data_IF_014288123533
#
_entry.id   IF_014288123533
#
_cell.length_a   1.000
_cell.length_b   1.000
_cell.length_c   1.000
_cell.angle_alpha   90.00
_cell.angle_beta   90.00
_cell.angle_gamma   90.00
#
_symmetry.space_group_name_H-M   'P 1'
#
loop_
_entity.id
_entity.type
_entity.pdbx_description
1 polymer ?
#
# COMPACT_ATOMS: atom_id res chain seq x y z
N UNK A 1 -8.71 -5.98 -37.61
CA UNK A 1 -7.18 -6.44 -38.00
C UNK A 1 -6.25 -5.84 -36.99
N UNK A 2 -4.96 -7.18 -36.94
CA UNK A 2 -4.36 -7.04 -35.68
C UNK A 2 -2.89 -6.71 -37.02
N UNK A 3 -2.28 -5.60 -36.33
CA UNK A 3 -1.39 -4.58 -36.29
C UNK A 3 -0.02 -5.66 -35.93
N UNK A 4 1.00 -6.48 -36.16
CA UNK A 4 2.13 -6.53 -36.10
C UNK A 4 3.38 -5.50 -35.85
N UNK A 5 3.11 -5.07 -34.92
CA UNK A 5 4.90 -3.87 -34.28
C UNK A 5 6.08 -5.06 -33.87
N UNK A 6 6.84 -4.97 -34.41
CA UNK A 6 8.15 -5.49 -33.68
C UNK A 6 9.38 -4.26 -33.42
N UNK A 7 8.99 -4.40 -32.17
CA UNK A 7 9.96 -3.25 -31.36
C UNK A 7 11.22 -3.94 -31.33
N UNK A 8 12.51 -3.38 -31.33
CA UNK A 8 13.79 -3.63 -31.50
C UNK A 8 14.75 -4.90 -30.51
N UNK A 9 14.03 -4.64 -29.72
CA UNK A 9 14.14 -5.48 -28.00
C UNK A 9 13.64 -6.84 -27.98
N UNK A 10 12.67 -7.59 -28.85
CA UNK A 10 12.47 -8.62 -28.86
C UNK A 10 10.87 -9.10 -28.35
N UNK A 11 10.64 -8.22 -27.56
CA UNK A 11 8.82 -8.28 -26.81
C UNK A 11 8.21 -8.53 -27.65
N UNK A 12 7.20 -9.13 -27.98
CA UNK A 12 6.08 -9.42 -28.56
C UNK A 12 4.77 -8.83 -27.57
N UNK A 13 4.25 -7.95 -27.78
CA UNK A 13 3.35 -7.20 -26.95
C UNK A 13 1.34 -7.64 -27.97
N UNK A 14 1.20 -8.23 -27.62
CA UNK A 14 -0.83 -8.28 -27.83
C UNK A 14 -1.20 -7.25 -27.64
N UNK A 15 -1.29 -6.59 -28.60
CA UNK A 15 -2.34 -5.23 -28.43
C UNK A 15 -3.43 -5.51 -28.86
N UNK A 16 -4.79 -5.97 -28.11
CA UNK A 16 -6.21 -5.68 -28.65
C UNK A 16 -6.37 -4.38 -28.65
N UNK A 17 -6.30 -3.64 -30.00
CA UNK A 17 -6.46 -2.68 -30.60
C UNK A 17 -8.26 -2.69 -30.17
N UNK A 18 -8.89 -1.85 -29.02
CA UNK A 18 -9.80 -1.10 -29.29
C UNK A 18 -9.75 0.21 -30.15
N UNK A 19 -11.04 0.78 -30.80
CA UNK A 19 -11.14 1.31 -31.92
C UNK A 19 -10.84 3.17 -31.32
N UNK A 20 -9.70 3.22 -30.01
CA UNK A 20 -9.53 4.81 -29.43
C UNK A 20 -8.35 5.45 -29.91
N UNK A 21 -9.04 6.67 -30.67
CA UNK A 21 -7.58 7.52 -30.58
C UNK A 21 -6.58 8.05 -29.54
N UNK A 22 -4.88 7.76 -29.59
CA UNK A 22 -3.78 7.33 -28.88
C UNK A 22 -3.77 9.05 -28.44
N UNK A 23 -4.38 9.80 -29.13
CA UNK A 23 -4.46 10.97 -28.12
C UNK A 23 -5.44 11.43 -26.74
N UNK A 24 -6.18 10.26 -26.60
CA UNK A 24 -7.06 10.17 -25.52
C UNK A 24 -6.51 9.21 -24.05
N UNK A 25 -5.47 8.57 -24.71
CA UNK A 25 -5.05 7.90 -23.27
C UNK A 25 -3.64 8.88 -22.47
N UNK A 26 -3.47 9.84 -23.80
CA UNK A 26 -2.38 10.49 -23.20
C UNK A 26 -3.14 11.67 -22.12
N UNK A 27 -4.38 12.22 -22.44
CA UNK A 27 -5.39 13.31 -21.56
C UNK A 27 -5.29 12.60 -20.47
N UNK A 28 -6.15 10.96 -20.45
CA UNK A 28 -6.83 10.82 -18.89
C UNK A 28 -5.22 10.28 -17.99
N UNK A 29 -3.80 9.76 -18.54
CA UNK A 29 -2.94 10.23 -17.51
C UNK A 29 -2.82 11.67 -17.37
N UNK A 30 -2.50 12.55 -17.67
CA UNK A 30 -2.41 14.07 -17.21
C UNK A 30 -3.78 14.34 -16.23
N UNK A 31 -4.90 13.79 -16.47
CA UNK A 31 -5.94 14.49 -15.63
C UNK A 31 -5.78 13.72 -14.36
N UNK A 32 -5.48 12.42 -14.02
CA UNK A 32 -4.94 12.04 -13.13
C UNK A 32 -4.25 12.42 -12.15
N UNK A 33 -3.18 13.08 -13.16
CA UNK A 33 -1.85 13.41 -12.21
C UNK A 33 -2.00 15.08 -11.87
N UNK A 34 -3.48 15.80 -12.41
CA UNK A 34 -3.30 17.06 -12.21
C UNK A 34 -4.81 17.31 -11.10
N UNK A 35 -5.44 16.33 -11.11
CA UNK A 35 -6.46 16.09 -9.84
C UNK A 35 -5.34 16.17 -8.74
N UNK A 36 -4.31 15.08 -8.49
CA UNK A 36 -3.71 15.54 -7.73
C UNK A 36 -2.63 16.26 -7.44
N UNK A 37 -2.06 17.41 -8.46
CA UNK A 37 -1.69 18.49 -8.11
C UNK A 37 -2.69 19.96 -7.35
N UNK A 38 -3.88 19.51 -8.00
CA UNK A 38 -5.42 20.55 -7.61
C UNK A 38 -5.96 20.12 -6.29
N UNK A 39 -6.22 19.07 -6.16
CA UNK A 39 -6.24 18.40 -4.56
C UNK A 39 -5.03 18.45 -3.40
N UNK A 40 -3.70 18.63 -3.84
CA UNK A 40 -2.92 19.42 -2.89
C UNK A 40 -2.89 20.84 -2.91
N UNK A 41 -3.04 21.85 -3.88
CA UNK A 41 -3.29 23.17 -3.75
C UNK A 41 -4.30 23.63 -3.03
N UNK A 42 -5.72 22.90 -2.82
CA UNK A 42 -6.63 22.69 -2.45
C UNK A 42 -6.92 22.40 -1.03
N UNK A 43 -6.49 21.64 -0.58
CA UNK A 43 -5.75 21.66 0.68
C UNK A 43 -4.72 23.03 1.42
N UNK A 44 -3.98 23.33 0.79
CA UNK A 44 -3.20 24.28 1.18
C UNK A 44 -3.62 25.62 1.50
N UNK A 45 -5.31 25.66 0.76
CA UNK A 45 -5.97 27.18 1.21
C UNK A 45 -6.63 27.22 2.06
N UNK A 46 -7.16 25.98 2.44
CA UNK A 46 -8.09 25.68 3.71
C UNK A 46 -7.43 25.72 4.79
N UNK A 47 -6.35 25.58 4.96
CA UNK A 47 -4.91 25.69 6.15
C UNK A 47 -5.41 27.46 6.73
N UNK A 48 -5.18 27.80 5.69
CA UNK A 48 -4.55 29.02 6.12
C UNK A 48 -5.99 30.36 6.41
N UNK A 49 -7.57 29.68 6.45
CA UNK A 49 -8.34 30.56 6.70
C UNK A 49 -9.24 29.96 8.08
N UNK A 50 -8.86 29.20 9.06
CA UNK A 50 -9.31 28.58 9.91
C UNK A 50 -8.83 29.03 11.25
N UNK A 51 -7.77 30.30 11.26
CA UNK A 51 -7.36 30.67 12.31
C UNK A 51 -8.48 32.41 12.37
N UNK A 52 -9.28 32.51 12.82
CA UNK A 52 -10.27 33.35 13.18
C UNK A 52 -11.40 33.58 13.79
N UNK A 53 -11.96 33.58 15.18
CA UNK A 53 -13.11 33.49 15.87
C UNK A 53 -13.83 32.57 16.37
N UNK A 54 -14.19 32.18 17.71
CA UNK A 54 -14.86 32.73 18.54
C UNK A 54 -14.64 31.83 20.09
N UNK A 55 -14.70 32.25 20.66
CA UNK A 55 -14.67 32.18 22.14
C UNK A 55 -16.61 32.31 22.23
N UNK A 56 -17.06 31.25 22.99
CA UNK A 56 -17.98 31.58 23.97
C UNK A 56 -18.66 30.25 24.49
N UNK A 57 -19.09 30.73 25.93
CA UNK A 57 -19.50 30.05 26.78
C UNK A 57 -20.53 28.47 26.61
N UNK A 58 -20.07 27.33 27.52
CA UNK A 58 -21.65 27.39 28.35
C UNK A 58 -22.62 25.92 28.05
N UNK A 59 -22.06 24.88 28.30
CA UNK A 59 -23.38 24.05 28.80
C UNK A 59 -23.02 22.78 29.79
N UNK A 60 -22.87 22.78 31.26
CA UNK A 60 -22.65 21.87 31.52
C UNK A 60 -23.31 21.34 31.82
N UNK A 61 -23.39 19.46 31.75
CA UNK A 61 -24.37 18.36 32.17
C UNK A 61 -23.40 17.29 33.09
N UNK A 62 -24.69 16.85 33.66
CA UNK A 62 -23.61 16.33 35.05
C UNK A 62 -23.53 14.90 34.70
N UNK A 63 -22.80 14.44 35.24
CA UNK A 63 -22.55 12.79 35.65
C UNK A 63 -23.85 11.83 35.34
N UNK A 64 -24.15 10.95 35.04
CA UNK A 64 -25.42 10.04 35.95
C UNK A 64 -24.33 8.82 36.67
N UNK A 65 -24.80 8.91 37.54
CA UNK A 65 -24.23 7.53 38.77
C UNK A 65 -24.98 6.20 37.91
N UNK A 66 -24.10 5.05 37.86
CA UNK A 66 -24.26 3.79 38.07
C UNK A 66 -23.49 2.92 39.42
N UNK A 67 -24.79 2.39 39.67
CA UNK A 67 -24.75 1.97 40.93
C UNK A 67 -24.45 0.40 40.70
N UNK A 68 -22.79 -0.53 41.13
CA UNK A 68 -22.26 -1.55 40.89
C UNK A 68 -21.98 -2.05 42.20
N UNK A 69 -22.52 -3.75 42.36
CA UNK A 69 -22.76 -4.42 43.18
C UNK A 69 -21.08 -5.04 43.41
N UNK A 70 -20.88 -4.68 45.13
CA UNK A 70 -20.04 -5.44 45.41
C UNK A 70 -19.54 -6.51 45.71
N UNK A 71 -18.54 -7.40 45.27
CA UNK A 71 -18.10 -8.93 46.09
C UNK A 71 -16.86 -8.71 46.52
N UNK A 72 -16.70 -8.65 47.46
CA UNK A 72 -15.65 -8.46 48.68
C UNK A 72 -14.75 -9.62 48.21
N UNK A 73 -13.72 -10.17 48.31
CA UNK A 73 -12.30 -10.90 48.35
C UNK A 73 -10.90 -10.27 48.63
N UNK A 74 -10.32 -10.47 49.45
CA UNK A 74 -9.24 -10.08 50.22
C UNK A 74 -7.98 -9.69 48.95
N UNK A 75 -7.64 -8.72 49.36
CA UNK A 75 -5.57 -8.45 48.45
C UNK A 75 -5.32 -7.23 49.50
N UNK A 76 -4.16 -8.11 50.59
CA UNK A 76 -2.98 -7.90 51.31
C UNK A 76 -2.73 -6.61 50.62
N UNK A 77 -2.64 -5.65 51.18
CA UNK A 77 -2.09 -4.00 51.57
C UNK A 77 -0.08 -4.16 50.23
N UNK A 78 -0.48 -3.98 49.59
CA UNK A 78 0.89 -4.30 48.87
C UNK A 78 1.30 -2.82 48.78
N UNK A 79 2.30 -2.40 49.48
CA UNK A 79 3.39 -0.39 50.04
C UNK A 79 3.55 -0.41 48.50
N UNK A 80 2.88 1.11 48.50
CA UNK A 80 2.91 1.97 47.68
C UNK A 80 4.26 2.70 47.83
N UNK A 81 5.27 2.22 47.96
CA UNK A 81 6.49 2.82 47.34
C UNK A 81 7.21 1.82 45.95
N UNK A 82 7.61 2.10 45.11
CA UNK A 82 8.49 1.82 43.73
C UNK A 82 7.34 1.57 42.88
N UNK A 83 7.16 3.14 42.54
CA UNK A 83 6.67 3.86 40.92
C UNK A 83 6.96 4.91 40.95
N UNK A 84 7.99 5.26 41.08
CA UNK A 84 9.21 5.94 40.30
C UNK A 84 10.36 5.62 39.59
N UNK A 85 10.90 5.55 38.92
CA UNK A 85 11.54 5.91 37.82
C UNK A 85 11.56 4.65 36.93
N UNK A 86 10.17 4.99 35.88
CA UNK A 86 10.35 4.66 34.47
C UNK A 86 11.59 5.17 34.21
N UNK A 87 12.39 4.95 34.02
CA UNK A 87 13.77 5.78 33.36
C UNK A 87 13.41 5.77 31.79
N UNK A 88 12.84 7.09 31.41
CA UNK A 88 12.61 7.60 30.41
C UNK A 88 14.15 7.59 29.34
N UNK A 89 14.26 6.39 28.53
CA UNK A 89 15.61 6.26 27.84
C UNK A 89 15.34 6.98 26.91
N UNK A 90 15.72 8.56 26.81
CA UNK A 90 15.63 9.40 25.58
C UNK A 90 16.11 8.62 24.19
N UNK A 91 16.62 7.72 24.54
CA UNK A 91 17.40 7.27 23.04
C UNK A 91 16.60 5.82 22.56
N UNK A 92 15.44 5.00 22.75
CA UNK A 92 14.60 4.03 22.17
C UNK A 92 14.46 5.27 20.80
N UNK A 93 15.10 5.46 19.75
CA UNK A 93 14.81 5.97 18.70
C UNK A 93 13.48 4.83 18.09
N UNK A 94 12.74 5.00 17.56
CA UNK A 94 12.01 4.13 16.91
C UNK A 94 12.61 3.95 15.50
N UNK A 95 13.18 2.60 15.28
CA UNK A 95 13.94 2.44 14.00
C UNK A 95 12.84 2.66 12.91
N UNK A 96 13.05 3.68 11.87
CA UNK A 96 12.31 3.88 10.52
C UNK A 96 12.03 2.51 10.24
N UNK A 97 10.42 2.43 9.93
CA UNK A 97 10.12 1.46 8.96
C UNK A 97 9.42 2.24 7.54
N UNK A 98 9.65 1.62 6.64
CA UNK A 98 9.43 1.62 5.13
C UNK A 98 8.33 0.27 5.01
N UNK A 99 7.14 0.21 4.01
CA UNK A 99 7.32 -0.72 3.21
C UNK A 99 6.75 -0.78 1.77
N UNK A 100 7.79 -1.79 1.04
CA UNK A 100 8.04 -1.92 -0.01
C UNK A 100 6.96 -2.53 -0.31
N UNK A 101 6.28 -1.97 -2.03
CA UNK A 101 5.12 -2.92 -2.18
C UNK A 101 5.25 -3.08 -3.76
N UNK A 102 4.94 -4.09 -4.15
CA UNK A 102 4.90 -4.59 -5.60
C UNK A 102 3.48 -4.84 -6.42
N UNK A 103 3.53 -4.20 -7.63
CA UNK A 103 2.40 -4.43 -8.18
C UNK A 103 2.62 -4.96 -9.69
N UNK A 104 1.72 -5.60 -10.13
CA UNK A 104 1.28 -6.23 -11.52
C UNK A 104 1.62 -8.08 -11.38
N UNK A 105 2.39 -8.15 -10.01
CA UNK A 105 2.73 -9.70 -10.56
C UNK A 105 1.51 -11.07 -10.46
N UNK A 106 1.76 -11.75 -10.12
CA UNK A 106 3.39 -12.43 -10.01
C UNK A 106 4.28 -12.49 -11.43
N UNK A 107 4.91 -12.65 -11.51
CA UNK A 107 5.91 -13.20 -13.08
C UNK A 107 6.81 -14.31 -12.79
N UNK A 108 6.10 -16.01 -13.02
CA UNK A 108 7.10 -17.07 -13.36
C UNK A 108 8.94 -15.98 -13.61
N UNK A 109 9.90 -16.56 -12.92
CA UNK A 109 11.26 -16.28 -13.23
C UNK A 109 11.99 -15.07 -12.57
N UNK A 110 10.66 -13.87 -12.18
CA UNK A 110 11.20 -12.55 -11.71
C UNK A 110 10.89 -12.93 -9.83
N UNK A 111 9.51 -12.86 -10.07
CA UNK A 111 8.73 -12.88 -8.46
C UNK A 111 9.59 -13.83 -7.73
N UNK A 112 9.74 -15.29 -8.21
CA UNK A 112 10.82 -16.47 -7.64
C UNK A 112 11.76 -15.79 -7.39
N UNK A 113 12.77 -15.38 -7.83
CA UNK A 113 13.54 -14.60 -7.34
C UNK A 113 14.00 -13.64 -6.25
N UNK A 114 12.62 -12.88 -6.68
CA UNK A 114 12.48 -11.68 -5.56
C UNK A 114 12.55 -12.57 -4.03
N UNK A 115 11.65 -13.24 -4.09
CA UNK A 115 11.07 -14.49 -2.78
C UNK A 115 12.35 -15.09 -2.07
N UNK A 116 13.30 -15.36 -3.08
CA UNK A 116 14.08 -15.99 -2.72
C UNK A 116 15.34 -14.87 -1.94
N UNK A 117 15.38 -13.60 -2.18
CA UNK A 117 16.02 -12.80 -2.26
C UNK A 117 15.34 -12.05 -0.32
N UNK A 118 14.37 -11.91 -0.46
CA UNK A 118 13.65 -11.16 0.70
C UNK A 118 13.60 -12.47 1.72
N UNK A 119 13.20 -14.03 1.53
CA UNK A 119 13.69 -14.68 2.41
C UNK A 119 14.95 -15.16 3.25
N UNK A 120 15.91 -14.70 2.28
CA UNK A 120 17.54 -14.56 2.83
C UNK A 120 17.91 -13.01 3.69
N UNK A 121 17.16 -12.14 3.06
CA UNK A 121 16.74 -11.09 4.46
C UNK A 121 15.81 -11.17 5.32
N UNK A 122 15.04 -12.07 5.67
CA UNK A 122 13.87 -12.19 6.67
C UNK A 122 13.01 -10.82 6.37
N UNK A 123 12.78 -10.52 5.31
CA UNK A 123 12.14 -8.97 4.74
C UNK A 123 10.86 -9.52 4.20
N UNK A 124 9.40 -8.84 4.92
CA UNK A 124 8.70 -8.81 4.49
C UNK A 124 7.68 -7.64 3.48
N UNK A 125 6.92 -8.01 2.31
CA UNK A 125 6.86 -6.74 1.44
C UNK A 125 5.08 -6.94 1.24
N UNK A 126 4.58 -6.06 0.56
CA UNK A 126 3.14 -6.50 0.08
C UNK A 126 3.00 -6.31 -1.15
N UNK A 127 2.55 -7.55 -1.63
CA UNK A 127 2.12 -7.22 -2.97
C UNK A 127 1.16 -7.56 -3.67
N UNK A 128 0.18 -6.46 -4.47
CA UNK A 128 -0.55 -6.20 -5.15
C UNK A 128 -0.63 -6.90 -6.35
N UNK A 129 -1.64 -8.21 -6.19
CA UNK A 129 -1.86 -9.11 -7.60
C UNK A 129 -2.30 -8.97 -8.63
N UNK A 130 -2.67 -8.66 -9.73
CA UNK A 130 -3.33 -8.98 -10.81
C UNK A 130 -4.06 -9.95 -10.91
N UNK A 131 -5.35 -10.44 -11.08
CA UNK A 131 -6.38 -11.59 -10.78
C UNK A 131 -6.14 -12.29 -12.23
N UNK A 132 -5.56 -12.10 -13.28
CA UNK A 132 -5.76 -13.03 -14.23
C UNK A 132 -4.40 -13.81 -14.77
N UNK A 133 -3.26 -12.83 -13.71
CA UNK A 133 -1.91 -13.44 -13.91
C UNK A 133 -1.90 -14.58 -12.52
N UNK A 134 -2.92 -14.23 -11.56
CA UNK A 134 -3.24 -15.66 -10.05
C UNK A 134 -3.52 -16.77 -10.74
N UNK A 135 -4.48 -16.40 -12.36
CA UNK A 135 -5.25 -18.03 -12.91
C UNK A 135 -4.11 -18.75 -13.63
N UNK A 136 -3.11 -18.19 -13.65
CA UNK A 136 -1.91 -18.92 -14.65
C UNK A 136 -1.36 -19.88 -13.84
N UNK A 137 -1.81 -21.26 -13.83
CA UNK A 137 -0.70 -22.56 -13.91
C UNK A 137 0.55 -22.19 -12.86
N UNK A 138 1.94 -21.55 -13.68
CA UNK A 138 3.20 -21.54 -13.27
C UNK A 138 2.87 -20.34 -11.71
N UNK A 139 1.63 -19.59 -11.91
CA UNK A 139 2.07 -18.22 -10.72
C UNK A 139 1.16 -19.34 -9.92
N UNK A 140 0.53 -20.14 -9.60
CA UNK A 140 -0.08 -20.89 -8.45
C UNK A 140 0.71 -20.58 -7.19
N UNK A 141 2.05 -21.26 -7.46
CA UNK A 141 3.16 -21.91 -6.45
C UNK A 141 3.60 -20.51 -5.52
N UNK A 142 4.27 -19.70 -6.91
CA UNK A 142 4.30 -18.40 -6.39
C UNK A 142 3.79 -17.41 -5.20
N UNK A 143 2.23 -17.46 -5.57
CA UNK A 143 1.05 -16.66 -4.97
C UNK A 143 1.17 -17.59 -3.81
N UNK A 144 1.09 -18.71 -3.33
CA UNK A 144 1.36 -20.14 -2.10
C UNK A 144 2.66 -19.79 -1.08
N UNK A 145 3.45 -19.70 -1.65
CA UNK A 145 4.85 -19.25 -1.08
C UNK A 145 4.92 -17.94 -0.46
N UNK A 146 4.31 -16.35 -1.31
CA UNK A 146 3.99 -15.20 -0.80
C UNK A 146 2.85 -15.57 0.47
N UNK A 147 1.99 -16.51 0.84
CA UNK A 147 1.14 -16.13 1.77
C UNK A 147 1.98 -17.10 2.87
N UNK A 148 2.86 -18.42 2.39
CA UNK A 148 3.28 -19.00 3.46
C UNK A 148 4.58 -18.20 3.92
N UNK A 149 5.21 -17.27 3.81
CA UNK A 149 6.47 -16.52 3.58
C UNK A 149 5.61 -15.33 4.30
N UNK A 150 4.74 -14.98 4.24
CA UNK A 150 4.28 -13.92 5.15
C UNK A 150 3.91 -12.91 4.78
N UNK A 151 4.43 -12.98 3.32
CA UNK A 151 3.98 -11.04 2.65
C UNK A 151 2.70 -11.30 2.77
N UNK A 152 1.89 -9.59 2.32
CA UNK A 152 0.62 -9.18 2.44
C UNK A 152 0.34 -9.58 1.23
N UNK A 153 -0.82 -9.86 1.10
CA UNK A 153 -1.29 -10.22 -0.71
C UNK A 153 -2.35 -9.08 -0.54
N UNK A 154 -2.75 -8.27 -1.93
CA UNK A 154 -3.60 -7.09 -2.17
C UNK A 154 -3.84 -7.16 -3.57
N UNK A 155 -5.10 -6.37 -3.55
CA UNK A 155 -5.78 -6.30 -4.85
C UNK A 155 -5.37 -5.56 -6.04
N UNK A 156 -4.89 -5.69 -7.01
CA UNK A 156 -4.63 -5.39 -7.97
C UNK A 156 -5.41 -5.25 -9.48
N UNK A 157 -6.71 -5.26 -9.14
CA UNK A 157 -8.13 -5.84 -10.16
C UNK A 157 -7.80 -7.45 -10.59
N UNK A 158 -8.63 -7.68 -10.92
CA UNK A 158 -8.81 -8.60 -12.07
C UNK A 158 -7.54 -8.46 -13.92
N UNK A 159 -8.44 -7.60 -14.27
CA UNK A 159 -7.76 -6.84 -15.35
C UNK A 159 -6.91 -5.93 -15.72
N UNK A 160 -6.41 -5.57 -14.30
CA UNK A 160 -5.77 -3.83 -14.35
C UNK A 160 -6.48 -3.03 -15.38
N UNK A 161 -7.66 -2.99 -15.02
CA UNK A 161 -8.41 -2.15 -15.27
C UNK A 161 -8.46 -0.49 -14.38
N UNK A 162 -8.98 0.36 -15.15
CA UNK A 162 -8.55 1.91 -14.65
C UNK A 162 -10.35 1.87 -13.90
N UNK A 163 -10.41 1.90 -12.78
CA UNK A 163 -11.63 1.54 -11.63
C UNK A 163 -12.70 2.94 -11.77
N UNK A 164 -11.87 4.04 -12.08
CA UNK A 164 -12.92 4.99 -12.36
C UNK A 164 -13.54 5.23 -14.00
N UNK A 165 -13.19 4.66 -14.46
CA UNK A 165 -13.79 4.64 -15.49
C UNK A 165 -15.00 3.08 -15.45
N UNK A 166 -15.06 2.15 -14.81
CA UNK A 166 -16.06 1.45 -14.64
C UNK A 166 -17.01 1.81 -13.81
N UNK A 167 -18.15 1.45 -14.18
CA UNK A 167 -19.65 1.80 -13.47
C UNK A 167 -19.52 0.87 -11.95
N UNK A 168 -20.19 0.91 -11.08
CA UNK A 168 -20.07 0.21 -9.76
C UNK A 168 -20.31 -1.28 -10.07
N UNK A 169 -21.12 -1.52 -10.73
CA UNK A 169 -20.93 -3.32 -10.64
C UNK A 169 -19.59 -3.74 -11.54
N UNK A 170 -19.47 -3.19 -12.33
CA UNK A 170 -17.85 -3.29 -13.07
C UNK A 170 -17.04 -3.71 -12.00
N UNK A 171 -16.52 -2.21 -11.35
CA UNK A 171 -15.57 -2.26 -10.25
C UNK A 171 -15.83 -3.75 -8.89
N UNK A 172 -16.80 -3.66 -8.59
CA UNK A 172 -17.29 -4.91 -7.70
C UNK A 172 -16.75 -6.48 -8.33
N UNK A 173 -17.54 -6.66 -9.65
CA UNK A 173 -16.88 -7.71 -10.34
C UNK A 173 -15.44 -7.49 -10.46
N UNK A 174 -14.73 -6.85 -10.86
CA UNK A 174 -12.95 -7.04 -11.08
C UNK A 174 -12.60 -7.04 -9.70
N UNK A 175 -13.18 -6.62 -8.35
CA UNK A 175 -12.63 -7.22 -7.21
C UNK A 175 -12.81 -8.77 -6.97
N UNK A 176 -14.26 -9.13 -7.33
CA UNK A 176 -14.76 -10.66 -6.58
C UNK A 176 -14.08 -11.66 -7.66
N UNK A 177 -13.65 -10.93 -9.10
CA UNK A 177 -13.18 -12.51 -9.57
C UNK A 177 -11.28 -12.20 -9.16
N UNK A 178 -10.88 -11.15 -8.66
CA UNK A 178 -9.65 -11.24 -8.43
C UNK A 178 -9.81 -12.43 -7.30
N UNK A 179 -10.52 -11.91 -6.18
CA UNK A 179 -11.02 -12.18 -5.02
C UNK A 179 -10.90 -14.06 -5.24
N UNK A 180 -11.95 -14.46 -6.35
CA UNK A 180 -11.71 -15.75 -6.61
C UNK A 180 -10.69 -16.69 -6.74
N UNK A 181 -9.99 -15.80 -7.82
CA UNK A 181 -8.31 -16.27 -8.14
C UNK A 181 -7.51 -16.54 -7.30
N UNK A 182 -7.61 -15.64 -6.69
CA UNK A 182 -6.40 -15.58 -5.05
C UNK A 182 -6.78 -16.39 -4.04
N UNK A 183 -8.33 -16.68 -3.90
CA UNK A 183 -8.86 -17.18 -2.53
C UNK A 183 -8.65 -19.04 -2.98
N UNK A 184 -8.63 -19.05 -3.85
CA UNK A 184 -9.06 -20.21 -4.69
C UNK A 184 -6.87 -21.09 -4.18
N UNK A 185 -6.22 -20.40 -4.15
CA UNK A 185 -5.17 -21.01 -3.88
C UNK A 185 -4.49 -20.94 -2.63
N UNK A 186 -4.86 -19.88 -1.52
CA UNK A 186 -4.57 -19.15 -0.62
C UNK A 186 -5.83 -19.52 0.57
N UNK A 187 -7.05 -19.97 0.33
CA UNK A 187 -8.08 -19.69 1.09
C UNK A 187 -8.59 -18.25 1.45
N UNK A 188 -9.53 -18.21 2.79
CA UNK A 188 -10.04 -16.64 2.83
C UNK A 188 -8.97 -15.77 3.56
N UNK A 189 -8.97 -14.64 2.96
CA UNK A 189 -8.22 -13.85 3.82
C UNK A 189 -8.54 -12.15 3.65
N UNK A 190 -8.19 -11.31 4.78
CA UNK A 190 -8.38 -9.98 4.28
C UNK A 190 -7.39 -9.18 3.43
N UNK A 191 -7.83 -8.27 2.83
CA UNK A 191 -7.37 -7.11 1.53
C UNK A 191 -7.38 -6.15 1.50
N UNK A 192 -6.33 -5.49 0.85
CA UNK A 192 -6.68 -3.95 0.66
C UNK A 192 -6.45 -4.32 -0.74
N UNK A 193 -7.20 -2.86 -1.35
CA UNK A 193 -7.25 -2.49 -3.07
C UNK A 193 -6.05 -1.58 -3.05
N UNK A 194 -5.40 -1.53 -4.50
CA UNK A 194 -4.60 -0.72 -5.42
C UNK A 194 -5.34 -0.46 -6.13
N UNK A 195 -5.64 0.59 -6.97
CA UNK A 195 -6.49 0.71 -8.10
C UNK A 195 -5.66 0.96 -8.94
N UNK A 196 -5.39 0.15 -10.33
CA UNK A 196 -4.95 0.25 -11.10
C UNK A 196 -4.38 2.11 -11.60
N UNK A 197 -2.93 2.57 -12.11
CA UNK A 197 -2.55 3.85 -12.43
C UNK A 197 -2.73 4.35 -11.17
N UNK A 198 -2.85 4.04 -9.91
CA UNK A 198 -3.57 5.21 -8.49
C UNK A 198 -4.74 5.82 -8.48
N UNK A 199 -5.77 5.90 -10.09
CA UNK A 199 -6.68 6.36 -10.15
C UNK A 199 -7.42 5.98 -9.47
N UNK A 200 -7.96 6.87 -8.56
CA UNK A 200 -9.32 6.50 -7.15
C UNK A 200 -9.66 7.88 -7.31
N UNK A 201 -11.45 7.78 -6.91
CA UNK A 201 -12.24 8.94 -6.48
C UNK A 201 -13.38 8.42 -5.42
N UNK A 202 -14.18 9.12 -4.70
CA UNK A 202 -15.01 8.95 -3.75
C UNK A 202 -16.09 7.79 -4.06
N UNK A 203 -16.12 7.78 -5.46
CA UNK A 203 -17.18 6.85 -5.85
C UNK A 203 -16.38 5.31 -5.85
N UNK A 204 -15.42 5.51 -6.46
CA UNK A 204 -14.45 3.90 -6.35
C UNK A 204 -14.52 3.33 -4.99
N UNK A 205 -13.92 4.98 -4.06
CA UNK A 205 -13.53 4.12 -2.70
C UNK A 205 -14.96 3.76 -1.77
N UNK A 206 -15.94 4.27 -1.93
CA UNK A 206 -17.92 3.82 -1.60
C UNK A 206 -18.08 2.74 -2.23
N UNK A 207 -17.86 2.20 -3.76
CA UNK A 207 -17.92 0.85 -4.41
C UNK A 207 -17.47 -0.14 -3.65
N UNK A 208 -16.09 0.06 -3.37
CA UNK A 208 -15.41 -1.06 -3.52
C UNK A 208 -15.45 -1.51 -1.79
N UNK A 209 -15.28 -0.67 -0.69
CA UNK A 209 -16.29 -1.08 0.40
C UNK A 209 -14.71 -1.35 1.43
N UNK A 210 -13.43 -1.86 0.55
CA UNK A 210 -12.63 -2.08 1.55
C UNK A 210 -11.23 -0.99 1.55
N UNK A 211 -9.71 -1.03 1.96
CA UNK A 211 -9.00 -0.31 2.58
C UNK A 211 -8.57 -0.29 0.94
N UNK A 212 -7.95 1.63 0.29
CA UNK A 212 -7.46 1.65 -0.90
C UNK A 212 -5.88 2.04 -0.25
N UNK A 213 -5.22 1.28 -0.45
CA UNK A 213 -3.58 1.29 -0.62
C UNK A 213 -2.96 1.96 -1.81
N UNK A 214 -2.10 3.25 -1.84
CA UNK A 214 -1.55 3.91 -2.90
C UNK A 214 -0.34 4.54 -2.33
N UNK A 215 0.42 4.91 -2.51
CA UNK A 215 2.09 4.99 -2.47
C UNK A 215 2.68 6.72 -2.07
N UNK A 216 3.29 6.65 -0.99
CA UNK A 216 4.19 8.42 -1.54
C UNK A 216 5.54 8.48 -1.94
N UNK A 217 6.14 7.41 -2.36
CA UNK A 217 7.14 7.13 -3.42
C UNK A 217 7.25 6.47 -4.62
N UNK A 218 7.23 7.12 -5.42
CA UNK A 218 7.07 6.45 -6.60
C UNK A 218 8.14 6.37 -7.90
N UNK A 219 8.39 5.18 -7.76
CA UNK A 219 10.25 4.64 -8.13
C UNK A 219 10.11 4.93 -10.13
N UNK A 220 8.99 4.99 -10.84
CA UNK A 220 8.79 4.63 -12.36
C UNK A 220 9.66 4.08 -13.24
N UNK A 221 10.02 2.59 -12.18
CA UNK A 221 10.68 1.58 -12.60
C UNK A 221 10.06 1.05 -13.77
N UNK A 222 8.74 0.96 -14.60
CA UNK A 222 8.33 0.79 -15.48
C UNK A 222 8.85 1.43 -16.52
N UNK A 223 9.89 2.39 -16.45
CA UNK A 223 10.30 3.45 -17.75
C UNK A 223 11.14 2.95 -18.45
N UNK A 224 11.48 1.41 -17.71
CA UNK A 224 13.08 0.86 -18.28
C UNK A 224 14.16 1.72 -17.83
N UNK A 225 14.20 2.22 -16.45
CA UNK A 225 15.65 2.48 -15.80
C UNK A 225 16.08 1.23 -15.29
N UNK A 226 17.68 1.58 -15.31
CA UNK A 226 17.92 0.64 -14.82
C UNK A 226 18.12 0.46 -12.82
N UNK A 227 18.60 -1.16 -12.39
CA UNK A 227 18.38 -1.50 -11.44
C UNK A 227 19.48 -0.29 -10.20
N UNK A 228 20.29 0.24 -10.87
CA UNK A 228 21.18 1.34 -10.11
C UNK A 228 20.02 2.25 -9.87
N UNK A 229 19.55 2.80 -11.06
CA UNK A 229 18.59 4.08 -11.20
C UNK A 229 17.65 3.94 -9.82
N UNK A 230 17.21 2.70 -10.36
CA UNK A 230 16.19 2.41 -9.23
C UNK A 230 16.21 2.68 -7.94
N UNK A 231 17.53 1.77 -7.50
CA UNK A 231 17.66 1.50 -5.86
C UNK A 231 18.42 2.98 -6.10
N UNK A 232 18.86 3.91 -6.29
CA UNK A 232 19.71 4.91 -5.99
C UNK A 232 18.38 6.08 -5.76
N UNK A 233 17.16 5.79 -6.17
CA UNK A 233 16.30 6.53 -5.92
C UNK A 233 15.89 6.22 -5.31
N UNK A 234 15.10 5.04 -4.76
CA UNK A 234 14.41 4.46 -3.75
C UNK A 234 15.52 4.84 -2.41
N UNK A 235 16.66 4.58 -2.36
CA UNK A 235 17.78 5.25 -1.40
C UNK A 235 18.26 6.93 -0.71
N UNK A 236 17.49 7.80 -1.81
CA UNK A 236 17.66 8.94 -1.96
C UNK A 236 16.16 9.10 -1.26
N UNK A 237 14.75 8.97 -1.75
CA UNK A 237 13.54 9.54 -1.41
C UNK A 237 13.56 8.98 -0.07
N UNK A 238 13.45 7.44 0.60
CA UNK A 238 12.66 6.61 1.16
C UNK A 238 12.70 7.60 2.89
N UNK A 239 11.62 7.24 3.39
CA UNK A 239 10.90 8.16 4.62
C UNK A 239 10.80 7.10 5.85
N UNK A 240 10.87 7.48 6.81
CA UNK A 240 10.00 6.32 7.92
C UNK A 240 8.73 6.63 7.41
N UNK A 241 7.77 5.56 7.81
CA UNK A 241 6.64 5.48 7.18
C UNK A 241 5.91 5.67 5.57
N UNK A 242 7.07 5.64 4.75
CA UNK A 242 6.84 5.80 3.42
C UNK A 242 6.18 4.60 2.88
N UNK A 243 5.08 4.34 2.13
CA UNK A 243 4.59 3.19 0.96
C UNK A 243 5.33 3.24 -0.34
N UNK A 244 6.22 2.58 -0.83
CA UNK A 244 7.19 2.37 -2.03
C UNK A 244 6.42 1.45 -2.74
N UNK A 245 6.07 2.22 -4.33
CA UNK A 245 5.65 1.63 -5.46
C UNK A 245 7.03 1.29 -6.24
N UNK A 246 6.51 -0.05 -6.71
CA UNK A 246 7.68 -0.84 -7.37
C UNK A 246 6.25 -1.84 -8.43
N UNK A 247 7.23 -2.98 -9.28
CA UNK A 247 6.38 -3.40 -10.00
C UNK A 247 7.53 -5.33 -10.10
N UNK A 248 7.08 -6.54 -9.62
CA UNK A 248 7.29 -7.38 -9.84
C UNK A 248 7.61 -8.23 -10.75
N UNK A 249 7.32 -7.11 -12.09
CA UNK A 249 7.22 -8.23 -13.22
C UNK A 249 8.62 -7.64 -14.34
N UNK A 250 9.40 -6.52 -13.37
CA UNK A 250 10.49 -6.49 -14.31
C UNK A 250 11.62 -6.74 -13.70
N UNK A 251 13.31 -7.28 -13.99
CA UNK A 251 14.07 -8.13 -13.63
C UNK A 251 15.35 -6.47 -12.85
N UNK A 252 14.92 -5.57 -13.50
CA UNK A 252 15.54 -4.27 -13.06
C UNK A 252 14.93 -3.79 -12.27
N UNK A 253 13.68 -4.15 -11.45
CA UNK A 253 12.71 -3.49 -10.72
C UNK A 253 13.35 -4.33 -9.72
N UNK A 254 12.68 -5.53 -9.27
CA UNK A 254 13.33 -6.46 -8.43
C UNK A 254 15.07 -6.61 -7.71
N UNK A 255 15.37 -6.27 -8.61
CA UNK A 255 17.60 -5.85 -8.39
C UNK A 255 17.64 -4.76 -7.78
N UNK A 256 16.85 -3.65 -8.24
CA UNK A 256 16.69 -2.59 -7.89
C UNK A 256 16.15 -2.73 -6.39
N UNK A 257 15.23 -2.74 -5.78
CA UNK A 257 14.50 -3.00 -4.89
C UNK A 257 15.62 -3.69 -3.97
N UNK A 258 16.16 -5.00 -4.51
CA UNK A 258 17.25 -5.48 -3.07
C UNK A 258 18.07 -4.86 -2.56
N UNK A 259 18.85 -4.08 -3.64
CA UNK A 259 20.03 -3.06 -3.84
C UNK A 259 19.50 -1.91 -2.97
N UNK A 260 18.36 -1.65 -2.98
CA UNK A 260 17.60 -0.40 -1.74
C UNK A 260 17.66 -0.45 -0.75
N UNK A 261 17.19 -2.38 -0.34
CA UNK A 261 16.93 -2.78 0.95
C UNK A 261 18.24 -3.33 1.42
N UNK A 262 19.27 -3.18 1.18
CA UNK A 262 20.29 -3.51 1.47
C UNK A 262 21.30 -2.94 2.35
N UNK A 263 21.23 -1.54 1.28
CA UNK A 263 21.29 -0.09 1.92
C UNK A 263 20.80 0.63 2.78
N UNK A 264 19.04 0.44 2.75
CA UNK A 264 18.61 0.85 3.93
C UNK A 264 18.57 0.59 5.21
N UNK A 265 18.63 -1.30 4.81
CA UNK A 265 18.61 -1.99 6.32
C UNK A 265 20.21 -1.35 7.11
N UNK A 266 21.25 -1.63 6.15
CA UNK A 266 22.73 -0.67 6.65
C UNK A 266 22.38 0.64 7.54
N UNK A 267 21.42 1.06 6.91
CA UNK A 267 20.94 2.91 7.57
C UNK A 267 20.25 2.78 8.51
N UNK A 268 20.00 1.42 8.94
CA UNK A 268 18.97 0.80 10.14
C UNK A 268 17.36 1.22 10.11
N UNK A 269 16.58 1.22 8.90
CA UNK A 269 15.60 0.95 8.15
C UNK A 269 14.77 -0.42 8.49
N UNK A 270 13.46 -0.12 8.55
CA UNK A 270 13.42 -1.94 9.04
C UNK A 270 11.99 -2.37 7.44
N UNK A 271 11.90 -3.21 7.41
CA UNK A 271 11.37 -3.16 5.74
C UNK A 271 9.76 -4.44 6.37
N UNK A 272 8.61 -3.84 6.07
CA UNK A 272 7.39 -4.21 7.40
C UNK A 272 6.23 -3.96 5.86
N UNK A 273 5.32 -5.20 5.83
CA UNK A 273 3.74 -4.67 5.26
C UNK A 273 3.28 -3.78 5.39
N UNK A 274 2.39 -3.11 4.33
CA UNK A 274 1.37 -2.01 4.91
C UNK A 274 0.73 -2.28 5.97
N UNK A 275 0.49 -3.47 6.18
CA UNK A 275 -1.02 -3.42 7.38
C UNK A 275 0.33 -3.32 8.80
N UNK A 276 1.31 -3.66 8.67
CA UNK A 276 2.29 -4.17 9.82
C UNK A 276 3.00 -2.17 10.39
N UNK A 277 2.97 -1.57 9.11
CA UNK A 277 3.62 -0.65 9.14
C UNK A 277 2.52 0.95 9.43
N UNK A 278 1.40 0.12 9.10
CA UNK A 278 0.03 0.81 9.56
C UNK A 278 0.06 1.10 11.06
N UNK A 279 -0.17 -0.58 11.45
CA UNK A 279 -0.66 -0.53 12.67
C UNK A 279 0.47 -0.69 13.71
N UNK A 280 1.75 -0.47 13.11
CA UNK A 280 2.91 0.23 14.19
C UNK A 280 2.75 2.03 14.42
N UNK A 281 2.06 2.68 13.80
CA UNK A 281 1.72 3.69 13.91
C UNK A 281 0.14 4.23 14.44
N UNK A 282 -0.20 3.26 15.13
CA UNK A 282 -1.78 3.31 15.32
C UNK A 282 -2.69 3.68 14.65
N UNK A 283 -2.55 3.43 13.44
CA UNK A 283 -3.46 3.80 11.97
C UNK A 283 -4.92 2.96 12.43
N UNK A 284 -5.69 2.94 12.64
CA UNK A 284 -6.67 1.75 12.00
C UNK A 284 -7.38 1.66 10.37
N UNK A 285 -7.06 0.84 9.82
CA UNK A 285 -7.76 0.89 8.50
C UNK A 285 -8.96 0.49 8.47
N UNK A 286 -9.34 1.57 7.83
CA UNK A 286 -10.84 1.53 7.29
C UNK A 286 -11.22 1.36 6.16
N UNK A 287 -12.46 0.44 5.95
CA UNK A 287 -13.13 0.22 4.33
C UNK A 287 -13.20 1.53 3.66
N UNK A 288 -13.22 1.97 2.22
CA UNK A 288 -13.52 3.41 1.75
C UNK A 288 -12.23 4.15 2.01
N UNK A 289 -11.14 3.98 2.73
CA UNK A 289 -9.95 4.78 2.68
C UNK A 289 -9.11 5.03 2.32
N UNK A 290 -8.59 5.84 1.94
CA UNK A 290 -7.21 5.70 0.90
C UNK A 290 -6.15 5.92 1.91
N UNK A 291 -5.45 5.13 1.78
CA UNK A 291 -3.64 5.17 2.36
C UNK A 291 -2.24 5.69 1.79
N UNK A 292 -1.62 6.60 1.67
CA UNK A 292 -0.15 6.86 0.97
C UNK A 292 0.58 6.82 1.71
N UNK A 293 1.00 6.70 2.95
CA UNK A 293 1.76 6.85 4.04
C UNK A 293 1.44 6.13 5.23
N UNK A 294 2.48 6.16 6.13
CA UNK A 294 1.97 5.57 7.80
C UNK A 294 3.03 6.74 8.35
N UNK A 295 3.08 8.05 8.24
CA UNK A 295 3.70 9.26 8.72
C UNK A 295 3.62 9.11 10.00
N UNK A 296 4.77 9.31 11.08
CA UNK A 296 4.23 9.82 12.65
C UNK A 296 3.28 10.84 12.90
N UNK A 297 2.40 10.40 12.93
CA UNK A 297 1.10 11.86 13.82
C UNK A 297 1.61 12.84 14.44
N UNK A 298 2.12 14.14 14.30
CA UNK A 298 2.54 15.31 14.98
C UNK A 298 1.69 15.18 16.21
N UNK A 299 1.81 15.10 17.61
CA UNK A 299 1.35 15.19 18.43
C UNK A 299 0.79 16.84 18.24
#
# INVERSE_FOLDING_TARGET
MAFEMRCKAGLLFFIYASNEPKSVLARDLGDCRDNLRNTLRGFLIVVLTATVITTCAGCLGRPQKYIGHSVLGGFSKVSQKSFSRVLFHPDLQQKPMIALTFDDGPKAGVTDWLLDELEKRNVKVTFFLIGSQADLPENREIIRRMAEDGHQIGCHTYHHVQMTTLSENQQKQEILQWYQAVSSIIGDFSYAVRPPYGCVNNAVCRSLNVPVILWSVDTEDWTGKSAGEIADYVISEAKDGDIILLHDIFEESVQGAVMALDDLMRRGYTFVTVNDLLADRGIAIQSGKVYRQAAQGGK
#
